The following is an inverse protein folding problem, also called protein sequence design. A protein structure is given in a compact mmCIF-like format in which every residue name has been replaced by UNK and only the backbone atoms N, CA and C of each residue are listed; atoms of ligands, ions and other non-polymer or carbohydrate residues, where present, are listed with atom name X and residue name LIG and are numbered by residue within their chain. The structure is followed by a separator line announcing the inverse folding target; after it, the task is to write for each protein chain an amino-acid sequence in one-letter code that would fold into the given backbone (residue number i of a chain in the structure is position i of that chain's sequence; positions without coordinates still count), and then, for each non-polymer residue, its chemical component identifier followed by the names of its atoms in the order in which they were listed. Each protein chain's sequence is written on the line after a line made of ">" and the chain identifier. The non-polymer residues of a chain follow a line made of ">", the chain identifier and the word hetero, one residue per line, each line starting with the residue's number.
data_IF_212550797057
#
_entry.id   IF_212550797057
#
_cell.length_a   1.000
_cell.length_b   1.000
_cell.length_c   1.000
_cell.angle_alpha   90.00
_cell.angle_beta   90.00
_cell.angle_gamma   90.00
#
_symmetry.space_group_name_H-M   'P 1'
#
loop_
_entity.id
_entity.type
_entity.pdbx_description
1 polymer ?
#
# COMPACT_ATOMS: atom_id res chain seq x y z
N UNK A 1 -4.23 10.00 -2.50
CA UNK A 1 -2.95 9.77 -2.26
C UNK A 1 -2.32 9.89 -3.57
N UNK A 2 -0.50 10.09 -3.56
CA UNK A 2 0.32 9.77 -4.91
C UNK A 2 1.01 8.42 -4.42
N UNK A 3 0.87 7.33 -5.41
CA UNK A 3 0.98 6.55 -5.20
C UNK A 3 2.06 5.90 -5.85
N UNK A 4 3.14 5.21 -5.67
CA UNK A 4 4.32 4.49 -6.37
C UNK A 4 4.25 3.25 -6.43
N UNK A 5 4.39 1.98 -7.25
CA UNK A 5 4.08 0.82 -7.15
C UNK A 5 5.55 0.51 -7.73
N UNK A 6 6.73 -0.36 -7.08
CA UNK A 6 7.89 -1.08 -7.63
C UNK A 6 7.77 -1.92 -8.59
N UNK A 7 6.72 -2.57 -9.35
CA UNK A 7 6.34 -3.38 -10.46
C UNK A 7 6.55 -3.01 -11.64
N UNK A 8 7.30 -1.75 -11.55
CA UNK A 8 7.47 -0.99 -13.10
C UNK A 8 6.26 0.28 -13.67
N UNK A 9 5.43 0.61 -12.51
CA UNK A 9 4.62 1.26 -13.02
C UNK A 9 5.08 2.84 -12.82
N UNK A 10 3.96 3.88 -13.56
CA UNK A 10 3.97 5.13 -13.33
C UNK A 10 3.61 5.72 -11.55
N UNK A 11 4.03 6.39 -11.53
CA UNK A 11 3.13 7.97 -10.22
C UNK A 11 1.67 7.48 -10.33
N UNK A 12 0.88 7.41 -9.83
CA UNK A 12 -0.09 7.45 -9.74
C UNK A 12 -1.45 7.89 -8.85
N UNK A 13 -2.16 8.75 -9.20
CA UNK A 13 -3.52 9.64 -8.25
C UNK A 13 -4.19 8.67 -7.56
N UNK A 14 -4.44 8.79 -6.17
CA UNK A 14 -5.54 7.74 -6.02
C UNK A 14 -6.50 8.33 -5.38
N UNK A 15 -7.92 8.44 -5.50
CA UNK A 15 -8.94 9.14 -4.88
C UNK A 15 -9.10 8.20 -3.58
N UNK A 16 -9.15 8.88 -2.25
CA UNK A 16 -9.76 8.66 -0.87
C UNK A 16 -10.46 7.02 -1.13
N UNK A 17 -11.12 7.93 -1.70
CA UNK A 17 -12.61 6.82 -1.96
C UNK A 17 -12.55 5.98 -2.90
N UNK A 18 -11.50 5.48 -3.94
CA UNK A 18 -11.26 4.66 -4.80
C UNK A 18 -10.44 3.42 -3.47
N UNK A 19 -11.62 1.90 -3.79
CA UNK A 19 -11.39 1.10 -2.89
C UNK A 19 -10.64 -0.16 -3.82
N UNK A 20 -9.60 -0.86 -3.37
CA UNK A 20 -9.04 -2.12 -4.08
C UNK A 20 -9.79 -2.87 -4.03
N UNK A 21 -10.99 -3.41 -4.36
CA UNK A 21 -11.55 -4.89 -4.01
C UNK A 21 -10.92 -6.14 -3.94
N UNK A 22 -10.75 -6.95 -3.30
CA UNK A 22 -10.34 -8.32 -3.57
C UNK A 22 -10.88 -9.56 -2.71
N UNK A 23 -10.69 -10.81 -3.27
CA UNK A 23 -11.12 -12.13 -3.45
C UNK A 23 -11.11 -12.30 -2.04
N UNK A 24 -9.57 -12.30 -2.62
CA UNK A 24 -8.38 -12.75 -0.75
C UNK A 24 -7.87 -11.15 -0.59
N UNK A 25 -8.28 -11.01 0.98
CA UNK A 25 -6.91 -10.50 1.65
C UNK A 25 -6.72 -10.56 2.90
N UNK A 26 -5.59 -11.59 2.77
CA UNK A 26 -5.16 -12.08 4.33
C UNK A 26 -3.50 -11.82 4.29
N UNK A 27 -3.44 -10.42 4.32
CA UNK A 27 -2.32 -9.57 4.74
C UNK A 27 -1.95 -8.85 5.46
N UNK A 28 -0.16 -9.11 6.47
CA UNK A 28 -0.46 -8.32 7.77
C UNK A 28 0.92 -7.54 7.76
N UNK A 29 0.39 -6.82 8.51
CA UNK A 29 1.94 -5.45 8.69
C UNK A 29 3.06 -6.09 9.57
N UNK A 30 4.74 -6.41 8.96
CA UNK A 30 5.46 -6.48 10.17
C UNK A 30 6.52 -5.73 10.54
N UNK A 31 6.98 -5.82 11.83
CA UNK A 31 7.89 -4.94 12.05
C UNK A 31 8.22 -3.18 11.53
N UNK A 32 6.93 -2.99 11.86
CA UNK A 32 6.52 -1.42 11.92
C UNK A 32 7.42 -0.23 12.37
N UNK A 33 7.86 0.68 12.10
CA UNK A 33 8.52 1.58 12.36
C UNK A 33 8.01 2.83 11.78
N UNK A 34 7.54 3.71 13.11
CA UNK A 34 6.63 4.63 12.85
C UNK A 34 7.56 6.14 13.08
N UNK A 35 7.91 7.57 12.22
CA UNK A 35 8.27 8.34 12.39
C UNK A 35 7.46 9.24 12.54
N UNK A 36 7.50 10.03 13.66
CA UNK A 36 6.57 10.82 13.65
C UNK A 36 7.75 12.29 13.44
N UNK A 37 6.70 13.12 12.63
CA UNK A 37 7.29 14.36 11.87
C UNK A 37 6.97 15.55 13.04
N UNK A 38 5.59 15.58 12.96
CA UNK A 38 4.68 16.51 14.31
C UNK A 38 3.32 15.79 14.61
N UNK A 39 2.83 16.99 15.53
CA UNK A 39 1.75 16.21 16.08
C UNK A 39 0.41 15.94 14.71
N UNK A 40 0.51 16.40 13.50
CA UNK A 40 -0.55 16.24 12.40
C UNK A 40 0.28 15.47 11.11
N UNK A 41 1.56 15.14 11.26
CA UNK A 41 2.01 14.13 10.23
C UNK A 41 3.33 12.85 10.94
N UNK A 42 3.03 12.38 10.28
CA UNK A 42 3.85 10.84 10.52
C UNK A 42 4.41 10.08 9.29
N UNK A 43 5.22 9.08 9.29
CA UNK A 43 5.74 8.16 8.07
C UNK A 43 5.93 6.72 8.73
N UNK A 44 4.91 5.91 8.04
CA UNK A 44 5.06 4.57 8.33
C UNK A 44 6.01 3.73 7.69
N UNK A 45 6.80 3.16 8.17
CA UNK A 45 7.64 1.91 7.62
C UNK A 45 7.25 0.42 7.98
N UNK A 46 7.09 -0.19 6.77
CA UNK A 46 6.77 -1.53 7.62
C UNK A 46 7.38 -2.62 6.38
N UNK A 47 6.96 -3.73 6.53
CA UNK A 47 6.72 -5.31 5.83
C UNK A 47 5.27 -5.03 5.58
N UNK A 48 4.95 -5.98 4.41
CA UNK A 48 3.48 -6.02 4.56
C UNK A 48 3.80 -7.38 3.81
N UNK A 49 3.10 -8.10 4.44
CA UNK A 49 3.24 -10.17 4.08
C UNK A 49 2.01 -11.22 4.21
N UNK A 50 1.93 -12.19 3.41
CA UNK A 50 0.99 -13.02 3.05
C UNK A 50 0.28 -13.19 1.63
N UNK A 51 -1.11 -13.04 1.94
CA UNK A 51 -1.92 -13.53 0.58
C UNK A 51 -2.98 -12.58 -0.57
N UNK A 52 -2.82 -12.41 -1.65
CA UNK A 52 -3.62 -11.34 -1.69
C UNK A 52 -4.24 -11.39 -3.05
N UNK A 53 -5.40 -11.70 -3.44
CA UNK A 53 -6.21 -11.75 -4.94
C UNK A 53 -6.79 -10.33 -4.96
N UNK A 54 -6.40 -9.69 -6.22
CA UNK A 54 -7.47 -8.38 -6.95
C UNK A 54 -8.91 -9.05 -7.14
N UNK A 55 -9.88 -8.74 -7.18
CA UNK A 55 -10.92 -9.01 -7.56
C UNK A 55 -11.16 -8.80 -9.10
N UNK A 56 -11.20 -10.39 -9.96
CA UNK A 56 -10.71 -10.34 -11.26
C UNK A 56 -9.43 -10.74 -11.44
N UNK A 57 -8.40 -10.62 -10.56
CA UNK A 57 -7.23 -10.94 -10.73
C UNK A 57 -6.03 -12.50 -10.31
N UNK A 58 -5.33 -12.29 -10.49
CA UNK A 58 -4.67 -13.64 -10.21
C UNK A 58 -4.41 -13.85 -8.48
N UNK A 59 -4.44 -15.00 -8.23
CA UNK A 59 -3.87 -14.86 -7.07
C UNK A 59 -2.33 -15.01 -6.49
N UNK A 60 -1.82 -14.05 -5.72
CA UNK A 60 -0.49 -13.87 -5.17
C UNK A 60 -0.70 -14.59 -3.93
N UNK A 61 0.02 -15.66 -3.56
CA UNK A 61 0.17 -16.63 -2.33
C UNK A 61 1.57 -16.42 -1.28
N UNK A 62 2.08 -15.28 -2.22
CA UNK A 62 3.49 -14.54 -1.77
C UNK A 62 3.50 -12.91 -2.14
N UNK A 63 2.93 -12.56 -1.09
CA UNK A 63 2.59 -11.22 -1.20
C UNK A 63 3.40 -10.56 -0.19
N UNK A 64 4.78 -9.78 -0.65
CA UNK A 64 5.83 -9.86 0.01
C UNK A 64 6.45 -8.05 -0.20
N UNK A 65 5.72 -7.37 0.46
CA UNK A 65 6.35 -5.60 -0.23
C UNK A 65 6.99 -5.32 1.32
N UNK A 66 7.84 -4.12 1.21
CA UNK A 66 8.08 -3.18 1.70
C UNK A 66 7.37 -1.58 1.57
N UNK A 67 6.50 -1.07 2.67
CA UNK A 67 5.80 -0.12 2.65
C UNK A 67 6.32 0.71 2.98
N UNK A 68 6.53 2.03 2.61
CA UNK A 68 6.14 3.38 3.03
C UNK A 68 5.12 4.27 2.88
N UNK A 69 4.01 4.53 4.51
CA UNK A 69 3.22 5.55 4.08
C UNK A 69 3.25 7.01 4.78
N UNK A 70 3.39 7.78 4.01
CA UNK A 70 2.68 9.13 4.39
C UNK A 70 1.37 9.14 5.05
N UNK A 71 1.63 9.46 6.40
CA UNK A 71 -0.07 10.27 7.18
C UNK A 71 0.08 11.53 7.25
N UNK A 72 -1.51 12.44 7.23
CA UNK A 72 -1.35 13.54 7.21
C UNK A 72 -2.57 13.56 7.94
N UNK A 73 -2.65 14.45 9.65
CA UNK A 73 -4.22 14.36 10.11
C UNK A 73 -4.74 16.02 9.45
N UNK A 74 -5.96 15.49 8.80
CA UNK A 74 -6.58 16.46 7.98
C UNK A 74 -8.24 16.37 8.63
N UNK A 75 -9.34 17.37 8.96
CA UNK A 75 -10.28 16.82 9.91
C UNK A 75 -10.30 16.07 11.30
N UNK A 76 -9.59 16.34 11.90
CA UNK A 76 -9.47 14.82 12.84
C UNK A 76 -9.24 13.96 12.83
N UNK A 77 -9.14 13.27 11.40
CA UNK A 77 -8.49 11.80 10.90
C UNK A 77 -7.82 12.00 10.12
N UNK A 78 -6.54 10.73 10.73
CA UNK A 78 -5.69 10.74 9.83
C UNK A 78 -5.79 9.75 8.20
N UNK A 79 -5.09 10.67 7.36
CA UNK A 79 -5.21 10.21 5.65
C UNK A 79 -4.02 10.06 5.43
N UNK A 80 -3.99 8.85 4.90
CA UNK A 80 -2.99 8.83 3.81
C UNK A 80 -2.58 9.70 2.42
N UNK A 81 -1.34 10.41 2.79
CA UNK A 81 -1.47 11.41 1.19
C UNK A 81 -0.16 11.47 0.25
N UNK A 82 0.42 10.01 0.72
CA UNK A 82 1.41 9.50 -0.31
C UNK A 82 1.79 7.86 0.46
N UNK A 83 2.00 7.06 -0.66
CA UNK A 83 2.66 5.59 -0.28
C UNK A 83 3.36 5.00 -0.93
N UNK A 84 4.36 4.05 -1.01
CA UNK A 84 5.19 3.12 -1.59
C UNK A 84 5.32 1.97 -1.23
N UNK A 85 5.15 1.42 -2.68
CA UNK A 85 5.29 -0.40 -2.24
C UNK A 85 6.11 -0.94 -3.33
N UNK A 86 6.79 -1.36 -2.64
CA UNK A 86 7.77 -2.57 -3.57
C UNK A 86 7.93 -3.86 -3.04
N UNK A 87 7.88 -4.61 -3.69
CA UNK A 87 8.53 -6.14 -3.57
C UNK A 87 9.74 -5.98 -2.85
N UNK A 88 9.63 -7.30 -1.78
CA UNK A 88 11.60 -7.85 -1.81
C UNK A 88 11.90 -9.15 -3.18
N UNK A 89 13.30 -9.15 -2.37
CA UNK A 89 13.75 -10.08 -3.46
C UNK A 89 12.69 -11.40 -3.59
N UNK A 90 12.55 -12.09 -4.51
CA UNK A 90 11.61 -13.35 -4.30
C UNK A 90 9.94 -13.06 -3.77
N UNK A 91 9.91 -11.76 -3.54
CA UNK A 91 8.77 -11.62 -3.08
C UNK A 91 7.89 -11.08 -4.36
N UNK A 92 6.21 -10.94 -4.39
CA UNK A 92 5.44 -10.52 -5.26
C UNK A 92 4.75 -9.57 -5.05
N UNK A 93 4.70 -8.19 -5.79
CA UNK A 93 3.60 -7.24 -5.73
C UNK A 93 2.33 -7.21 -5.99
N UNK A 94 1.55 -6.14 -5.92
CA UNK A 94 0.50 -6.28 -6.80
C UNK A 94 1.06 -5.66 -8.05
N UNK A 95 0.14 -5.74 -9.27
CA UNK A 95 0.50 -5.18 -10.42
C UNK A 95 -0.85 -3.97 -10.71
N UNK A 96 -0.72 -2.68 -11.64
CA UNK A 96 -1.56 -1.46 -11.55
C UNK A 96 -2.98 -2.06 -11.92
N UNK A 97 -3.57 -3.63 -12.29
CA UNK A 97 -4.61 -4.02 -12.69
C UNK A 97 -5.45 -4.01 -11.24
N UNK A 98 -5.61 -3.85 -10.88
CA UNK A 98 -6.24 -3.99 -9.57
C UNK A 98 -7.03 -2.64 -8.76
N UNK A 99 -6.45 -1.93 -9.37
CA UNK A 99 -7.85 -0.51 -9.96
C UNK A 99 -8.67 -0.56 -11.07
N UNK A 100 -9.44 -0.65 -10.79
CA UNK A 100 -10.63 -0.41 -12.20
C UNK A 100 -11.02 0.82 -12.48
N UNK A 101 -10.77 1.16 -13.60
CA UNK A 101 -11.11 1.81 -14.10
C UNK A 101 -12.89 2.31 -14.03
#
# INVERSE_FOLDING_TARGET
>A
SLEFWSSGGLLNTVSQDDSINFDVFNVHAKHMKVIEINANTAVALYYQEGNAKPKGGEMNNHYLTRVMQVFVKEDGAWKIRAAHWSPLTGGKGTSQTALEE
#
